data_IF_882659081716
#
_entry.id   IF_882659081716
#
_cell.length_a   1.000
_cell.length_b   1.000
_cell.length_c   1.000
_cell.angle_alpha   90.00
_cell.angle_beta   90.00
_cell.angle_gamma   90.00
#
_symmetry.space_group_name_H-M   'P 1'
#
loop_
_entity.id
_entity.type
_entity.pdbx_description
1 polymer ?
#
# COMPACT_ATOMS: atom_id res chain seq x y z
N UNK A 1 71.59 -65.94 -8.15
CA UNK A 1 73.58 -64.96 -8.62
C UNK A 1 74.49 -66.35 -9.19
N UNK A 2 74.70 -68.04 -8.09
CA UNK A 2 74.95 -68.74 -9.33
C UNK A 2 74.18 -69.59 -10.47
N UNK A 3 72.81 -69.62 -10.37
CA UNK A 3 72.02 -69.87 -11.24
C UNK A 3 71.90 -68.43 -12.65
N UNK A 4 71.83 -67.54 -12.27
CA UNK A 4 72.11 -66.49 -12.77
C UNK A 4 73.60 -66.46 -13.60
N UNK A 5 74.80 -66.88 -13.12
CA UNK A 5 75.87 -67.01 -14.02
C UNK A 5 76.11 -67.98 -14.55
N UNK A 6 75.55 -69.43 -14.31
CA UNK A 6 74.95 -70.56 -15.32
C UNK A 6 74.00 -70.36 -16.65
N UNK A 7 73.05 -69.23 -16.15
CA UNK A 7 72.00 -68.96 -17.25
C UNK A 7 72.76 -67.86 -18.10
N UNK A 8 73.16 -66.75 -17.43
CA UNK A 8 73.75 -65.68 -18.45
C UNK A 8 74.95 -66.08 -19.53
N UNK A 9 75.31 -67.39 -19.03
CA UNK A 9 76.59 -68.36 -19.64
C UNK A 9 75.78 -69.26 -20.75
N UNK A 10 74.70 -70.22 -20.56
CA UNK A 10 73.93 -70.36 -21.00
C UNK A 10 73.08 -69.43 -22.18
N UNK A 11 73.04 -68.40 -22.08
CA UNK A 11 72.50 -67.19 -22.60
C UNK A 11 73.53 -66.82 -23.14
N UNK A 12 74.61 -67.23 -23.66
CA UNK A 12 75.86 -67.29 -24.93
C UNK A 12 75.52 -68.20 -25.80
N UNK A 13 74.02 -67.98 -26.40
CA UNK A 13 73.50 -69.19 -26.74
C UNK A 13 73.62 -68.41 -28.75
N UNK A 14 74.35 -67.39 -28.74
CA UNK A 14 74.93 -67.25 -30.10
C UNK A 14 76.06 -67.66 -30.21
N UNK A 15 76.81 -68.90 -29.64
CA UNK A 15 78.04 -69.42 -29.79
C UNK A 15 78.48 -69.41 -31.60
N UNK A 16 79.62 -68.56 -31.98
CA UNK A 16 80.00 -68.49 -33.34
C UNK A 16 80.17 -69.52 -33.78
N UNK A 17 79.87 -69.91 -34.67
CA UNK A 17 80.30 -71.08 -35.48
C UNK A 17 81.91 -70.90 -35.84
N UNK A 18 82.44 -72.04 -35.29
CA UNK A 18 83.78 -72.37 -35.46
C UNK A 18 84.36 -71.92 -36.72
N UNK A 19 84.70 -70.82 -37.05
CA UNK A 19 85.15 -70.58 -38.64
C UNK A 19 85.87 -69.08 -38.48
N UNK A 20 86.78 -68.76 -37.87
CA UNK A 20 87.94 -67.91 -37.90
C UNK A 20 89.36 -68.21 -36.97
N UNK A 21 90.52 -68.03 -37.49
CA UNK A 21 91.30 -67.71 -36.84
C UNK A 21 91.99 -67.00 -35.76
N UNK A 22 92.64 -67.26 -35.35
CA UNK A 22 93.50 -66.10 -34.14
C UNK A 22 92.42 -65.74 -33.11
N UNK A 23 92.65 -66.73 -32.28
CA UNK A 23 92.36 -65.77 -30.61
C UNK A 23 94.02 -65.45 -29.82
N UNK A 24 94.30 -64.28 -29.49
CA UNK A 24 95.39 -63.60 -29.34
C UNK A 24 95.00 -64.06 -27.38
N UNK A 25 95.79 -64.77 -26.78
CA UNK A 25 96.08 -64.90 -25.51
C UNK A 25 96.33 -64.07 -24.86
N UNK A 26 95.51 -63.21 -24.33
CA UNK A 26 95.70 -61.66 -23.20
C UNK A 26 96.10 -63.30 -22.04
N UNK A 27 97.25 -62.72 -21.08
CA UNK A 27 97.65 -63.62 -19.69
C UNK A 27 96.51 -63.36 -18.73
N UNK A 28 95.79 -62.75 -18.69
CA UNK A 28 94.55 -63.46 -17.76
C UNK A 28 93.16 -64.14 -17.87
N UNK A 29 93.56 -64.27 -19.24
CA UNK A 29 92.06 -65.78 -19.95
C UNK A 29 92.67 -67.34 -19.67
N UNK A 30 93.52 -67.09 -19.73
CA UNK A 30 95.07 -68.54 -19.42
C UNK A 30 94.42 -69.13 -18.27
N UNK A 31 93.86 -68.07 -16.70
CA UNK A 31 93.96 -68.69 -15.88
C UNK A 31 92.80 -69.28 -15.67
N UNK A 32 91.22 -69.29 -16.48
CA UNK A 32 90.20 -70.17 -16.67
C UNK A 32 90.40 -71.18 -17.13
N UNK A 33 91.18 -71.18 -18.23
CA UNK A 33 91.29 -72.39 -19.25
C UNK A 33 91.57 -74.19 -18.82
N UNK A 34 91.00 -74.63 -19.32
CA UNK A 34 91.14 -75.95 -18.82
C UNK A 34 92.69 -77.03 -19.16
N UNK A 35 92.60 -77.97 -18.70
CA UNK A 35 94.10 -77.95 -18.48
C UNK A 35 94.47 -78.62 -20.10
N UNK A 36 93.39 -79.45 -20.86
CA UNK A 36 93.50 -79.85 -22.52
C UNK A 36 93.73 -78.82 -23.70
N UNK A 37 93.53 -77.53 -23.35
CA UNK A 37 93.05 -76.85 -23.65
C UNK A 37 94.25 -76.34 -24.93
N UNK A 38 95.23 -77.09 -25.00
CA UNK A 38 96.74 -76.77 -25.65
C UNK A 38 96.05 -76.54 -27.17
N UNK A 39 95.10 -77.16 -28.04
CA UNK A 39 94.85 -76.85 -29.41
C UNK A 39 93.72 -76.25 -29.91
N UNK A 40 93.43 -75.17 -29.42
CA UNK A 40 92.87 -74.41 -29.64
C UNK A 40 90.88 -75.10 -30.03
N UNK A 41 90.42 -75.54 -28.87
CA UNK A 41 89.48 -76.12 -29.47
C UNK A 41 88.65 -76.02 -28.09
N UNK A 42 87.89 -75.02 -27.96
CA UNK A 42 87.11 -75.59 -26.62
C UNK A 42 85.52 -76.64 -26.87
N UNK A 43 85.13 -77.23 -25.50
CA UNK A 43 84.16 -78.03 -25.37
C UNK A 43 83.38 -77.57 -24.47
N UNK A 44 81.85 -78.22 -24.31
CA UNK A 44 81.27 -78.10 -23.05
C UNK A 44 81.88 -78.28 -22.00
N UNK A 45 82.97 -79.36 -21.84
CA UNK A 45 83.33 -79.75 -20.29
C UNK A 45 84.66 -78.77 -20.35
N UNK A 46 85.01 -78.14 -21.02
CA UNK A 46 85.96 -76.90 -20.46
C UNK A 46 85.47 -75.70 -20.22
N UNK A 47 83.78 -75.53 -20.77
CA UNK A 47 83.33 -74.32 -19.82
C UNK A 47 82.41 -74.58 -18.49
N UNK A 48 82.28 -76.27 -18.37
CA UNK A 48 82.36 -76.63 -16.90
C UNK A 48 83.17 -76.53 -16.13
N UNK A 49 84.46 -76.48 -16.42
CA UNK A 49 85.87 -75.81 -15.67
C UNK A 49 85.61 -74.38 -15.70
N UNK A 50 85.79 -73.53 -16.91
CA UNK A 50 85.86 -72.38 -16.30
C UNK A 50 84.61 -71.49 -15.33
N UNK A 51 83.41 -72.13 -15.89
CA UNK A 51 82.41 -71.90 -14.45
C UNK A 51 82.85 -72.30 -13.03
N UNK A 52 83.12 -73.39 -13.35
CA UNK A 52 83.64 -73.93 -12.13
C UNK A 52 84.77 -73.39 -10.86
N UNK A 53 85.61 -73.22 -12.36
CA UNK A 53 86.56 -72.04 -11.64
C UNK A 53 86.42 -70.30 -11.16
N UNK A 54 84.96 -69.72 -11.45
CA UNK A 54 84.87 -69.10 -11.57
C UNK A 54 83.62 -68.98 -10.26
N UNK A 55 82.38 -70.19 -10.27
CA UNK A 55 81.91 -70.32 -9.24
C UNK A 55 82.96 -70.29 -7.96
N UNK A 56 84.00 -71.10 -7.67
CA UNK A 56 84.81 -71.43 -6.49
C UNK A 56 85.57 -69.62 -6.37
N UNK A 57 85.99 -69.05 -7.25
CA UNK A 57 86.36 -67.95 -7.24
C UNK A 57 85.29 -66.79 -6.52
N UNK A 58 84.29 -67.06 -7.16
CA UNK A 58 83.39 -65.99 -6.29
C UNK A 58 82.78 -66.33 -4.85
N UNK A 59 82.87 -67.64 -4.56
CA UNK A 59 82.71 -68.43 -2.81
C UNK A 59 83.66 -68.31 -2.26
N UNK A 60 85.34 -67.93 -2.61
CA UNK A 60 86.21 -67.79 -1.35
C UNK A 60 86.84 -66.95 -1.85
N UNK A 61 86.68 -65.62 -2.85
CA UNK A 61 87.24 -64.52 -3.26
C UNK A 61 88.38 -64.83 -3.66
N UNK A 62 89.10 -66.05 -3.97
CA UNK A 62 90.68 -66.29 -4.56
C UNK A 62 90.17 -67.13 -5.89
N UNK A 63 91.08 -67.30 -6.89
CA UNK A 63 91.01 -68.12 -7.92
C UNK A 63 91.70 -69.21 -7.42
N UNK A 64 90.85 -70.73 -7.81
CA UNK A 64 91.36 -71.93 -7.06
C UNK A 64 92.82 -72.86 -7.67
N UNK A 65 93.21 -72.34 -8.58
CA UNK A 65 94.78 -72.68 -8.86
C UNK A 65 95.67 -71.57 -8.47
N UNK A 66 95.37 -70.22 -8.25
CA UNK A 66 96.25 -68.92 -7.88
C UNK A 66 97.61 -69.86 -7.15
N UNK A 67 98.66 -69.06 -8.05
CA UNK A 67 100.38 -69.38 -7.85
C UNK A 67 100.91 -67.91 -7.48
N UNK A 68 101.50 -67.71 -6.64
CA UNK A 68 102.84 -66.96 -6.57
C UNK A 68 102.87 -66.00 -7.88
N UNK A 69 103.11 -66.70 -8.65
CA UNK A 69 103.44 -66.21 -9.91
C UNK A 69 102.50 -66.54 -11.29
N UNK A 70 102.21 -66.12 -12.51
CA UNK A 70 101.22 -66.45 -13.09
C UNK A 70 101.74 -67.83 -13.80
N UNK A 71 103.30 -68.07 -13.89
CA UNK A 71 103.85 -69.34 -14.52
C UNK A 71 103.63 -70.76 -13.51
N UNK A 72 103.33 -70.00 -12.01
CA UNK A 72 102.74 -70.90 -11.22
C UNK A 72 101.49 -71.15 -11.11
N UNK A 73 100.55 -70.19 -11.39
CA UNK A 73 99.04 -70.75 -11.47
C UNK A 73 99.02 -71.63 -12.90
N UNK A 74 99.61 -71.61 -13.89
CA UNK A 74 99.77 -72.37 -14.78
C UNK A 74 99.94 -73.56 -14.92
N UNK A 75 100.85 -73.75 -14.37
CA UNK A 75 101.64 -75.30 -14.06
C UNK A 75 100.43 -75.91 -12.55
N UNK A 76 100.09 -74.70 -11.49
CA UNK A 76 99.03 -75.29 -11.04
C UNK A 76 97.59 -76.30 -11.32
N UNK A 77 97.61 -75.32 -12.89
CA UNK A 77 95.88 -76.00 -14.03
C UNK A 77 96.57 -77.15 -14.51
N UNK A 78 97.67 -77.20 -14.68
CA UNK A 78 98.13 -78.20 -15.70
C UNK A 78 98.60 -79.48 -15.00
N UNK A 79 98.69 -79.34 -13.59
CA UNK A 79 99.18 -80.11 -12.64
C UNK A 79 97.78 -80.49 -12.14
N UNK A 80 96.73 -79.63 -12.17
CA UNK A 80 95.06 -79.95 -11.06
C UNK A 80 95.43 -79.86 -9.87
N UNK A 81 96.59 -79.11 -9.25
CA UNK A 81 96.42 -78.45 -7.93
C UNK A 81 95.83 -77.45 -7.82
N UNK A 82 94.79 -77.32 -7.12
CA UNK A 82 94.24 -76.57 -6.28
C UNK A 82 93.88 -76.82 -4.85
N UNK A 83 93.50 -74.74 -4.72
CA UNK A 83 93.77 -75.03 -3.10
C UNK A 83 92.91 -75.73 -2.40
N UNK A 84 92.82 -76.05 -1.20
CA UNK A 84 92.09 -76.10 -0.32
C UNK A 84 90.73 -75.53 0.02
N UNK A 85 89.35 -75.97 -0.33
CA UNK A 85 88.43 -75.38 0.28
C UNK A 85 88.33 -74.63 1.69
N UNK A 86 87.42 -73.76 1.75
CA UNK A 86 87.27 -73.35 2.88
C UNK A 86 86.10 -73.82 3.54
N UNK A 87 85.75 -73.93 4.84
CA UNK A 87 85.36 -75.16 5.95
C UNK A 87 83.82 -74.79 5.34
N UNK A 88 83.10 -73.68 4.73
CA UNK A 88 82.11 -73.66 4.62
C UNK A 88 81.62 -74.24 3.20
N UNK A 89 82.22 -74.66 2.58
CA UNK A 89 82.68 -75.25 1.52
C UNK A 89 82.11 -76.58 1.46
N UNK A 90 81.12 -77.32 2.06
CA UNK A 90 80.82 -78.97 2.35
C UNK A 90 79.62 -79.11 1.78
N UNK A 91 79.85 -81.03 1.71
CA UNK A 91 78.64 -81.50 1.22
C UNK A 91 78.65 -81.56 -0.14
N UNK A 92 77.18 -81.47 -0.76
CA UNK A 92 77.16 -81.51 -2.10
C UNK A 92 77.48 -80.22 -3.38
N UNK A 93 77.51 -79.39 -2.85
CA UNK A 93 78.01 -78.30 -3.47
C UNK A 93 79.68 -78.23 -3.84
N UNK A 94 80.14 -78.60 -2.82
CA UNK A 94 82.08 -79.64 -2.49
C UNK A 94 81.71 -80.56 -3.50
N UNK A 95 81.32 -81.08 -3.81
CA UNK A 95 81.19 -82.32 -4.74
C UNK A 95 81.29 -81.81 -6.09
N UNK A 96 80.20 -80.79 -5.95
CA UNK A 96 80.28 -80.52 -7.63
C UNK A 96 80.92 -79.45 -8.30
N UNK A 97 81.64 -78.77 -7.21
CA UNK A 97 82.65 -78.07 -7.87
C UNK A 97 83.91 -78.54 -7.35
N UNK A 98 84.30 -79.52 -6.95
CA UNK A 98 85.42 -80.35 -7.11
C UNK A 98 85.54 -80.99 -9.06
N UNK A 99 84.11 -81.90 -8.82
CA UNK A 99 84.06 -82.40 -10.26
C UNK A 99 83.89 -81.80 -11.17
N UNK A 100 83.30 -80.20 -11.29
CA UNK A 100 83.36 -79.10 -11.76
C UNK A 100 84.95 -78.90 -12.59
N UNK A 101 85.73 -78.51 -11.43
CA UNK A 101 87.13 -78.68 -11.37
C UNK A 101 88.50 -79.84 -11.92
N UNK A 102 87.82 -81.09 -12.30
CA UNK A 102 88.41 -82.09 -12.49
C UNK A 102 89.63 -82.24 -13.85
N UNK A 103 91.04 -82.58 -13.38
CA UNK A 103 91.82 -82.55 -14.69
C UNK A 103 91.43 -83.28 -15.67
N UNK A 104 90.59 -84.47 -15.35
CA UNK A 104 90.20 -85.40 -16.20
C UNK A 104 88.73 -84.55 -16.99
N UNK A 105 88.74 -84.53 -17.92
CA UNK A 105 87.30 -83.95 -18.75
C UNK A 105 85.87 -84.84 -18.28
N UNK A 106 86.57 -86.39 -18.73
CA UNK A 106 85.55 -87.30 -18.69
C UNK A 106 84.41 -87.21 -17.56
N UNK A 107 85.34 -86.69 -16.32
CA UNK A 107 85.07 -86.76 -14.94
C UNK A 107 84.17 -85.66 -14.53
N UNK A 108 83.99 -84.54 -15.07
CA UNK A 108 83.03 -83.22 -15.11
C UNK A 108 81.59 -83.19 -15.24
N UNK A 109 80.87 -82.70 -14.78
CA UNK A 109 79.50 -83.27 -14.95
C UNK A 109 78.70 -82.73 -15.71
N UNK A 110 77.92 -82.95 -16.41
CA UNK A 110 77.17 -81.89 -17.67
C UNK A 110 75.93 -81.01 -16.94
N UNK A 111 76.22 -79.88 -17.73
CA UNK A 111 75.24 -78.89 -17.48
C UNK A 111 73.74 -79.17 -16.93
N UNK A 112 73.73 -80.35 -17.35
CA UNK A 112 71.78 -80.93 -16.84
C UNK A 112 72.39 -81.57 -15.47
N UNK A 113 73.07 -82.30 -16.07
CA UNK A 113 73.56 -82.98 -13.91
C UNK A 113 73.68 -81.68 -13.03
N UNK A 114 74.22 -80.62 -13.44
CA UNK A 114 73.83 -79.57 -12.58
C UNK A 114 72.90 -79.06 -11.96
N UNK A 115 72.34 -78.82 -12.99
CA UNK A 115 71.07 -78.15 -12.73
C UNK A 115 70.11 -79.06 -12.18
N UNK A 116 69.86 -80.66 -12.16
CA UNK A 116 69.19 -81.34 -11.29
C UNK A 116 70.07 -81.28 -10.25
N UNK A 117 70.85 -81.05 -9.33
CA UNK A 117 71.23 -81.02 -8.35
C UNK A 117 70.56 -80.55 -7.16
N UNK A 118 69.94 -80.93 -6.16
CA UNK A 118 69.28 -80.62 -4.98
C UNK A 118 69.99 -79.10 -4.68
N UNK A 119 71.02 -78.91 -4.55
CA UNK A 119 71.71 -77.18 -4.74
C UNK A 119 70.73 -76.21 -5.25
N UNK A 120 70.93 -76.71 -6.38
CA UNK A 120 70.43 -76.52 -7.68
C UNK A 120 68.74 -76.05 -7.71
N UNK A 121 68.00 -77.18 -7.34
CA UNK A 121 66.70 -77.40 -7.35
C UNK A 121 65.97 -76.00 -5.72
N UNK A 122 66.47 -76.20 -5.13
CA UNK A 122 65.86 -75.46 -3.43
C UNK A 122 66.50 -73.99 -3.88
N UNK A 123 67.46 -73.54 -4.90
CA UNK A 123 67.45 -71.93 -5.25
C UNK A 123 66.14 -71.61 -6.34
N UNK A 124 65.87 -72.74 -7.49
CA UNK A 124 64.52 -72.24 -8.08
C UNK A 124 63.40 -71.72 -7.12
N UNK A 125 63.31 -73.06 -6.19
CA UNK A 125 61.93 -72.96 -5.69
C UNK A 125 61.92 -71.94 -4.54
N UNK A 126 63.38 -71.19 -3.94
CA UNK A 126 63.15 -69.73 -3.44
C UNK A 126 62.89 -68.95 -4.26
N UNK A 127 63.41 -68.34 -5.65
CA UNK A 127 63.13 -67.43 -6.01
C UNK A 127 61.39 -67.39 -6.80
N UNK A 128 60.88 -68.70 -6.80
CA UNK A 128 59.21 -68.40 -7.39
C UNK A 128 58.25 -68.11 -5.81
N UNK A 129 58.81 -68.33 -5.11
CA UNK A 129 57.88 -68.01 -3.76
C UNK A 129 58.12 -66.38 -3.68
N UNK A 130 59.19 -65.85 -4.61
CA UNK A 130 59.44 -64.16 -3.80
C UNK A 130 58.50 -63.66 -4.88
N UNK A 131 58.66 -64.26 -6.35
CA UNK A 131 57.76 -63.74 -7.21
C UNK A 131 56.13 -63.28 -7.07
N UNK A 132 55.44 -64.65 -6.14
CA UNK A 132 54.44 -64.66 -6.07
C UNK A 132 53.64 -63.92 -5.02
N UNK A 133 54.61 -63.87 -3.82
CA UNK A 133 54.43 -62.68 -2.69
C UNK A 133 54.29 -61.35 -3.34
N UNK A 134 54.82 -61.14 -4.07
CA UNK A 134 55.34 -59.31 -4.92
C UNK A 134 53.82 -59.18 -5.53
N UNK A 135 53.48 -60.47 -6.11
CA UNK A 135 52.08 -60.41 -7.12
C UNK A 135 50.65 -60.22 -6.39
N UNK A 136 50.67 -60.44 -5.15
CA UNK A 136 49.81 -60.42 -4.32
C UNK A 136 49.97 -59.34 -3.44
N UNK A 137 50.57 -58.78 -3.15
CA UNK A 137 50.90 -57.35 -2.63
C UNK A 137 50.14 -56.44 -3.65
N UNK A 138 50.87 -56.19 -4.54
CA UNK A 138 49.79 -55.40 -5.91
C UNK A 138 48.62 -55.44 -5.93
N UNK A 139 48.35 -56.39 -5.75
CA UNK A 139 47.06 -56.35 -6.18
C UNK A 139 45.43 -56.50 -4.79
N UNK A 140 46.30 -56.62 -3.59
CA UNK A 140 45.93 -56.32 -2.40
C UNK A 140 46.07 -54.36 -2.30
N UNK A 141 47.52 -53.61 -2.95
CA UNK A 141 47.36 -52.71 -2.51
C UNK A 141 46.24 -52.10 -4.35
N UNK A 142 45.98 -52.25 -4.96
CA UNK A 142 45.08 -52.16 -6.07
C UNK A 142 43.36 -52.03 -5.44
N UNK A 143 43.05 -53.07 -4.82
CA UNK A 143 41.88 -53.38 -4.31
C UNK A 143 41.13 -52.06 -3.91
N UNK A 144 42.47 -52.10 -2.19
CA UNK A 144 42.32 -50.43 -1.76
C UNK A 144 42.01 -49.32 -2.71
N UNK A 145 42.40 -49.36 -3.58
CA UNK A 145 42.42 -47.83 -4.15
C UNK A 145 41.16 -47.87 -5.10
N UNK A 146 40.61 -48.97 -5.33
CA UNK A 146 39.48 -49.32 -6.31
C UNK A 146 38.07 -49.02 -5.41
N UNK A 147 38.29 -49.45 -4.23
CA UNK A 147 37.21 -49.11 -3.36
C UNK A 147 36.98 -47.63 -3.06
N UNK A 148 38.20 -47.03 -2.69
CA UNK A 148 38.28 -45.66 -2.15
C UNK A 148 37.39 -44.83 -3.49
N UNK A 149 37.98 -45.29 -4.45
CA UNK A 149 37.54 -44.61 -5.64
C UNK A 149 35.86 -44.55 -5.81
N UNK A 150 35.60 -46.01 -5.67
CA UNK A 150 33.94 -46.30 -5.41
C UNK A 150 33.25 -45.34 -4.87
N UNK A 151 33.61 -45.30 -3.65
CA UNK A 151 33.46 -44.28 -2.39
C UNK A 151 33.23 -43.09 -2.64
N UNK A 152 34.20 -42.36 -3.37
CA UNK A 152 34.53 -41.05 -3.81
C UNK A 152 33.23 -40.84 -4.83
N UNK A 153 33.60 -41.58 -6.07
CA UNK A 153 32.12 -41.85 -7.28
C UNK A 153 30.86 -41.22 -6.23
N UNK A 154 30.56 -42.61 -5.41
CA UNK A 154 29.03 -42.24 -4.81
C UNK A 154 28.32 -40.91 -4.40
N UNK A 155 29.63 -40.56 -3.23
CA UNK A 155 29.22 -39.01 -2.76
C UNK A 155 29.03 -38.19 -3.98
N UNK A 156 29.98 -37.84 -4.89
CA UNK A 156 30.24 -37.17 -6.05
C UNK A 156 28.46 -37.55 -6.50
N UNK A 157 28.03 -38.20 -6.90
CA UNK A 157 27.10 -38.60 -7.57
C UNK A 157 25.79 -38.00 -6.37
N UNK A 158 25.87 -38.22 -5.40
CA UNK A 158 24.67 -37.62 -4.25
C UNK A 158 25.15 -36.24 -4.52
N UNK A 159 26.03 -35.76 -4.55
CA UNK A 159 26.36 -34.45 -4.65
C UNK A 159 25.49 -33.63 -5.58
N UNK A 160 25.79 -34.08 -7.06
CA UNK A 160 25.26 -33.98 -8.15
C UNK A 160 23.89 -33.84 -7.81
N UNK A 161 23.35 -35.10 -7.49
CA UNK A 161 21.75 -34.99 -7.19
C UNK A 161 21.18 -34.12 -6.37
N UNK A 162 21.85 -33.59 -5.37
CA UNK A 162 21.33 -32.45 -4.28
C UNK A 162 21.44 -31.09 -5.24
N UNK A 163 22.91 -30.45 -5.95
CA UNK A 163 22.50 -29.83 -6.11
C UNK A 163 21.44 -29.30 -7.49
N UNK A 164 21.63 -30.22 -8.48
CA UNK A 164 20.24 -30.17 -9.02
C UNK A 164 19.27 -29.90 -8.42
N UNK A 165 18.39 -31.05 -7.39
CA UNK A 165 17.61 -30.41 -6.37
C UNK A 165 16.98 -28.91 -6.05
N UNK A 166 18.57 -28.13 -6.04
CA UNK A 166 18.78 -26.98 -5.26
C UNK A 166 18.79 -25.85 -6.64
N UNK A 167 18.92 -26.09 -7.55
CA UNK A 167 18.68 -25.57 -8.93
C UNK A 167 17.01 -25.52 -9.19
N UNK A 168 16.90 -26.49 -8.95
CA UNK A 168 15.27 -26.86 -9.50
C UNK A 168 14.06 -26.51 -8.49
N UNK A 169 14.44 -26.47 -7.56
CA UNK A 169 13.83 -25.63 -6.35
C UNK A 169 14.18 -24.08 -6.46
N UNK A 170 15.58 -23.58 -6.91
CA UNK A 170 15.58 -22.29 -7.17
C UNK A 170 14.48 -21.28 -8.37
N UNK A 171 14.46 -22.21 -9.25
CA UNK A 171 13.78 -22.44 -10.76
C UNK A 171 11.94 -22.24 -10.55
N UNK A 172 11.88 -22.88 -9.91
CA UNK A 172 10.36 -23.05 -9.24
C UNK A 172 9.87 -21.56 -8.05
N UNK A 173 10.58 -21.41 -7.31
CA UNK A 173 10.78 -20.20 -6.67
C UNK A 173 10.58 -18.98 -7.81
N UNK A 174 11.75 -19.02 -8.70
CA UNK A 174 11.45 -17.86 -9.80
C UNK A 174 10.33 -17.44 -10.32
N UNK A 175 10.37 -18.66 -10.48
CA UNK A 175 8.83 -18.76 -11.52
C UNK A 175 7.24 -18.38 -10.65
N UNK A 176 7.23 -18.95 -9.44
CA UNK A 176 6.23 -18.27 -8.75
C UNK A 176 6.49 -16.81 -8.23
N UNK A 177 7.28 -16.54 -7.90
CA UNK A 177 7.33 -14.79 -7.86
C UNK A 177 7.12 -14.03 -9.43
N UNK A 178 7.93 -14.61 -10.19
CA UNK A 178 7.55 -14.06 -11.91
C UNK A 178 6.03 -14.02 -11.79
N UNK A 179 5.18 -15.02 -11.71
CA UNK A 179 3.87 -14.88 -11.48
C UNK A 179 2.95 -14.63 -10.72
N UNK A 180 3.63 -13.89 -9.69
CA UNK A 180 2.52 -13.19 -8.64
C UNK A 180 2.91 -11.71 -8.45
N UNK A 181 4.15 -11.27 -9.56
CA UNK A 181 4.62 -10.10 -10.08
C UNK A 181 3.52 -9.85 -11.02
N UNK A 182 3.62 -10.66 -12.08
CA UNK A 182 2.38 -10.90 -13.42
C UNK A 182 0.88 -10.53 -12.86
N UNK A 183 0.70 -11.17 -11.92
CA UNK A 183 -0.69 -11.18 -10.72
C UNK A 183 -0.92 -9.56 -10.67
N UNK A 184 0.41 -8.84 -9.86
CA UNK A 184 0.08 -7.53 -8.89
C UNK A 184 0.32 -6.54 -10.39
N UNK A 185 0.70 -6.84 -11.48
CA UNK A 185 0.61 -5.64 -12.35
C UNK A 185 -0.83 -6.02 -13.03
N UNK A 186 -1.31 -7.66 -13.29
CA UNK A 186 -2.74 -6.85 -13.51
C UNK A 186 -4.12 -6.17 -12.24
N UNK A 187 -3.59 -6.80 -11.01
CA UNK A 187 -4.34 -5.53 -10.56
C UNK A 187 -4.63 -3.98 -10.42
N UNK A 188 -3.56 -3.84 -10.62
CA UNK A 188 -2.72 -2.05 -10.65
C UNK A 188 -3.40 -1.74 -11.77
N UNK A 189 -3.10 -2.42 -12.93
CA UNK A 189 -3.98 -1.94 -14.43
C UNK A 189 -5.31 -1.53 -14.23
N UNK A 190 -5.85 -2.85 -13.40
CA UNK A 190 -7.67 -2.81 -12.68
C UNK A 190 -8.13 -1.56 -11.82
N UNK A 191 -7.32 -1.65 -10.75
CA UNK A 191 -7.38 0.07 -10.15
C UNK A 191 -7.40 1.22 -10.69
N UNK A 192 -6.32 1.16 -11.63
CA UNK A 192 -5.63 2.61 -12.73
C UNK A 192 -7.18 2.55 -13.31
N UNK A 193 -7.61 1.70 -14.25
CA UNK A 193 -8.85 1.99 -15.43
C UNK A 193 -10.40 2.11 -14.29
N UNK A 194 -10.04 1.69 -13.08
CA UNK A 194 -11.28 1.74 -12.46
C UNK A 194 -11.11 3.57 -11.85
N UNK A 195 -10.08 3.85 -11.42
CA UNK A 195 -9.84 5.32 -10.81
C UNK A 195 -10.26 6.45 -12.07
N UNK A 196 -9.76 6.11 -13.30
CA UNK A 196 -9.77 7.16 -14.79
C UNK A 196 -11.60 6.81 -14.54
N UNK A 197 -11.92 5.95 -14.84
CA UNK A 197 -13.82 5.72 -15.15
C UNK A 197 -14.30 6.41 -14.12
N UNK A 198 -14.02 6.69 -12.71
CA UNK A 198 -14.65 7.17 -11.82
C UNK A 198 -14.60 8.54 -12.15
N UNK A 199 -13.14 9.05 -12.57
CA UNK A 199 -12.75 10.47 -12.86
C UNK A 199 -13.76 11.00 -14.07
N UNK A 200 -13.85 9.83 -14.97
CA UNK A 200 -14.56 10.55 -16.31
C UNK A 200 -16.46 10.88 -15.51
N UNK A 201 -16.41 10.07 -14.63
CA UNK A 201 -18.16 10.07 -14.55
C UNK A 201 -18.04 10.93 -13.47
N UNK A 202 -17.39 11.57 -12.12
CA UNK A 202 -17.73 12.74 -11.92
C UNK A 202 -17.00 14.01 -12.82
N UNK A 203 -16.89 14.24 -14.16
CA UNK A 203 -16.64 15.05 -14.93
C UNK A 203 -17.64 15.35 -15.62
N UNK A 204 -18.23 13.85 -15.97
CA UNK A 204 -19.36 14.03 -16.94
C UNK A 204 -20.87 14.81 -15.43
N UNK A 205 -20.66 14.48 -14.33
CA UNK A 205 -21.55 14.71 -13.60
C UNK A 205 -21.71 15.70 -13.30
N UNK A 206 -20.27 16.88 -13.21
CA UNK A 206 -20.18 18.02 -12.80
C UNK A 206 -20.70 19.35 -14.28
N UNK A 207 -20.33 18.48 -15.52
CA UNK A 207 -20.66 19.03 -16.83
C UNK A 207 -22.33 18.95 -17.04
N UNK A 208 -23.24 18.07 -16.86
CA UNK A 208 -24.34 18.09 -16.60
C UNK A 208 -24.67 18.92 -15.64
N UNK A 209 -24.39 19.02 -14.18
CA UNK A 209 -24.71 20.29 -13.39
C UNK A 209 -24.55 21.28 -14.29
N UNK A 210 -23.55 21.84 -14.34
CA UNK A 210 -22.97 23.35 -14.92
C UNK A 210 -24.09 23.44 -15.78
N UNK A 211 -25.05 22.65 -16.80
CA UNK A 211 -26.09 22.54 -17.79
C UNK A 211 -26.99 23.16 -17.58
N UNK A 212 -27.49 21.99 -16.44
CA UNK A 212 -28.31 22.66 -15.38
C UNK A 212 -28.44 23.92 -14.78
N UNK A 213 -27.68 24.16 -14.51
CA UNK A 213 -27.75 25.88 -13.46
C UNK A 213 -27.23 26.68 -14.34
N UNK A 214 -27.17 26.74 -16.18
CA UNK A 214 -26.63 27.66 -17.11
C UNK A 214 -28.53 27.53 -17.51
N UNK A 215 -28.88 26.58 -17.66
CA UNK A 215 -30.35 26.30 -17.85
C UNK A 215 -31.31 27.47 -17.03
N UNK A 216 -30.66 26.91 -15.63
CA UNK A 216 -31.83 27.41 -14.91
C UNK A 216 -31.54 29.15 -14.83
N UNK A 217 -30.45 29.53 -15.11
CA UNK A 217 -29.81 31.06 -14.87
C UNK A 217 -30.17 31.53 -15.91
N UNK A 218 -30.25 30.91 -17.34
CA UNK A 218 -31.41 31.57 -18.31
C UNK A 218 -32.73 32.14 -18.26
N UNK A 219 -32.96 30.80 -17.44
CA UNK A 219 -34.85 30.83 -17.15
C UNK A 219 -35.07 32.14 -16.28
N UNK A 220 -34.40 31.98 -14.88
CA UNK A 220 -34.24 33.40 -14.03
C UNK A 220 -33.71 34.32 -14.77
N UNK A 221 -33.21 34.95 -15.61
CA UNK A 221 -33.04 36.09 -16.83
C UNK A 221 -34.46 36.64 -16.94
N UNK A 222 -34.86 35.41 -18.16
CA UNK A 222 -36.49 35.57 -18.56
C UNK A 222 -37.49 36.06 -17.85
N UNK A 223 -37.77 35.39 -16.57
CA UNK A 223 -38.45 35.47 -15.67
C UNK A 223 -38.08 36.70 -14.98
N UNK A 224 -36.97 37.46 -14.74
CA UNK A 224 -36.71 38.88 -14.03
C UNK A 224 -36.75 40.02 -15.22
N UNK A 225 -36.72 39.49 -16.65
CA UNK A 225 -37.23 40.54 -17.38
C UNK A 225 -38.78 40.46 -17.26
N UNK A 226 -39.56 39.61 -17.31
CA UNK A 226 -41.00 39.52 -17.63
C UNK A 226 -41.48 40.30 -16.17
N UNK A 227 -40.73 40.00 -14.71
CA UNK A 227 -41.43 40.81 -13.38
C UNK A 227 -40.98 42.26 -14.17
N UNK A 228 -39.96 42.48 -14.45
CA UNK A 228 -39.55 44.01 -14.37
C UNK A 228 -40.43 44.63 -15.66
N UNK A 229 -41.10 43.88 -16.45
CA UNK A 229 -41.94 44.61 -17.78
C UNK A 229 -43.25 44.56 -16.80
N UNK A 230 -44.19 43.63 -16.28
CA UNK A 230 -44.39 43.82 -15.23
C UNK A 230 -45.14 45.12 -14.21
N UNK A 231 -44.02 44.96 -13.54
CA UNK A 231 -43.46 45.99 -12.82
C UNK A 231 -43.94 47.43 -13.74
N UNK A 232 -43.16 47.81 -14.56
CA UNK A 232 -43.77 49.18 -15.84
C UNK A 232 -44.99 49.25 -16.25
N UNK A 233 -45.67 48.41 -16.32
CA UNK A 233 -46.80 48.20 -16.95
C UNK A 233 -47.80 48.95 -15.33
N UNK A 234 -47.43 47.66 -14.24
CA UNK A 234 -48.01 48.71 -12.88
C UNK A 234 -48.27 49.95 -12.43
N UNK A 235 -46.68 50.75 -13.50
CA UNK A 235 -46.52 52.01 -13.07
C UNK A 235 -47.14 53.20 -13.78
N UNK A 236 -47.57 52.34 -14.31
CA UNK A 236 -48.69 53.22 -15.59
C UNK A 236 -50.30 53.32 -15.02
N UNK A 237 -50.99 52.54 -14.02
CA UNK A 237 -51.94 52.22 -13.26
C UNK A 237 -52.19 53.97 -12.56
N UNK A 238 -53.05 54.17 -12.72
CA UNK A 238 -53.44 55.99 -12.01
C UNK A 238 -53.64 55.70 -10.49
N UNK A 239 -53.56 56.28 -9.37
CA UNK A 239 -53.35 56.27 -8.20
C UNK A 239 -54.62 56.66 -7.77
N UNK A 240 -55.05 56.67 -8.80
CA UNK A 240 -56.95 57.68 -8.39
C UNK A 240 -58.00 56.30 -8.83
N UNK A 241 -57.13 55.24 -9.25
CA UNK A 241 -57.81 54.04 -9.65
C UNK A 241 -57.97 53.01 -8.13
N UNK A 242 -57.12 53.14 -7.23
CA UNK A 242 -56.69 52.19 -5.93
C UNK A 242 -57.46 53.21 -4.51
N UNK A 243 -57.73 54.50 -4.84
CA UNK A 243 -58.05 55.11 -3.61
C UNK A 243 -59.88 54.77 -3.10
N UNK A 244 -59.62 54.52 -1.76
CA UNK A 244 -61.06 54.66 -1.28
C UNK A 244 -61.80 55.81 -0.76
N UNK A 245 -63.00 56.06 -1.52
CA UNK A 245 -63.67 57.12 -0.93
C UNK A 245 -63.71 56.94 0.51
N UNK A 246 -64.37 57.55 1.43
CA UNK A 246 -64.20 57.31 2.90
C UNK A 246 -64.98 58.58 3.75
N UNK A 247 -65.58 58.23 4.23
CA UNK A 247 -66.32 58.92 5.62
C UNK A 247 -65.92 58.75 7.00
N UNK A 248 -65.75 60.03 7.65
CA UNK A 248 -65.12 59.76 9.47
C UNK A 248 -66.74 59.54 10.07
N UNK A 249 -66.76 58.72 10.61
CA UNK A 249 -67.61 58.14 12.08
C UNK A 249 -67.19 59.45 13.20
N UNK A 250 -67.67 60.60 12.99
CA UNK A 250 -67.43 61.57 14.34
C UNK A 250 -68.45 61.50 15.68
N UNK A 251 -68.47 61.14 16.85
CA UNK A 251 -68.67 60.86 17.62
C UNK A 251 -69.64 62.02 18.48
N UNK A 252 -68.84 62.69 18.25
CA UNK A 252 -69.49 64.50 18.68
C UNK A 252 -69.13 65.69 17.83
N UNK A 253 -69.24 66.29 17.30
CA UNK A 253 -68.99 67.21 16.20
C UNK A 253 -68.37 68.59 16.86
N UNK A 254 -68.55 68.34 18.29
CA UNK A 254 -68.14 69.66 18.96
C UNK A 254 -66.78 69.28 19.72
N UNK A 255 -66.12 67.98 19.70
CA UNK A 255 -65.27 67.99 20.20
C UNK A 255 -63.96 67.78 18.59
N UNK A 256 -64.53 67.08 17.90
CA UNK A 256 -64.31 66.56 16.29
C UNK A 256 -64.21 67.13 15.56
N UNK A 257 -63.84 68.13 14.30
CA UNK A 257 -63.80 68.50 13.04
C UNK A 257 -63.12 67.20 12.27
N UNK A 258 -63.89 67.09 10.92
CA UNK A 258 -62.74 66.67 9.34
C UNK A 258 -62.93 68.38 8.51
N UNK A 259 -61.33 67.97 8.51
CA UNK A 259 -60.91 69.23 7.18
C UNK A 259 -60.40 68.74 6.16
N UNK A 260 -61.12 68.41 4.93
CA UNK A 260 -60.57 67.52 3.82
C UNK A 260 -60.47 65.96 4.35
N UNK A 261 -59.03 65.64 4.37
CA UNK A 261 -58.51 64.40 4.85
C UNK A 261 -57.60 64.83 6.39
N UNK A 262 -58.17 65.56 6.81
CA UNK A 262 -57.56 66.18 8.19
C UNK A 262 -58.45 65.92 9.08
N UNK A 263 -58.33 65.19 10.45
CA UNK A 263 -59.42 64.74 11.49
C UNK A 263 -58.76 65.84 12.60
N UNK A 264 -59.56 66.30 12.98
CA UNK A 264 -58.80 67.90 14.12
C UNK A 264 -59.70 67.82 15.59
N UNK A 265 -58.57 67.12 16.78
CA UNK A 265 -59.38 67.10 18.05
C UNK A 265 -59.64 68.95 18.65
N UNK A 266 -61.03 69.48 18.46
CA UNK A 266 -61.25 70.48 19.13
C UNK A 266 -60.50 70.68 20.39
N UNK A 267 -61.70 70.22 21.15
CA UNK A 267 -62.14 69.94 22.56
C UNK A 267 -61.91 68.43 23.68
N UNK A 268 -62.30 68.61 24.86
CA UNK A 268 -62.46 67.49 25.56
C UNK A 268 -60.88 66.58 25.54
N UNK A 269 -61.61 65.23 26.45
CA UNK A 269 -60.35 64.51 27.15
C UNK A 269 -59.85 63.73 25.85
N UNK A 270 -60.70 62.81 24.85
CA UNK A 270 -60.23 62.58 23.99
C UNK A 270 -61.16 61.76 22.83
N UNK A 271 -61.09 61.01 21.64
CA UNK A 271 -62.14 61.19 20.62
C UNK A 271 -61.27 60.00 19.69
N UNK A 272 -62.20 58.57 19.27
CA UNK A 272 -62.23 57.80 18.41
C UNK A 272 -62.60 57.77 17.35
N UNK A 273 -62.22 57.95 16.51
CA UNK A 273 -63.07 58.15 15.03
C UNK A 273 -62.70 57.17 14.41
N UNK A 274 -63.88 56.55 13.70
CA UNK A 274 -63.94 55.50 12.71
C UNK A 274 -64.00 56.01 11.28
N UNK A 275 -63.96 55.17 10.66
CA UNK A 275 -64.02 55.34 9.09
C UNK A 275 -64.84 54.43 8.81
N UNK A 276 -65.84 54.93 7.46
CA UNK A 276 -66.55 54.20 6.25
C UNK A 276 -65.80 54.45 5.20
N UNK A 277 -65.91 53.29 4.57
CA UNK A 277 -66.77 51.75 4.58
C UNK A 277 -66.12 50.79 5.24
N UNK A 278 -66.65 49.72 6.07
CA UNK A 278 -66.29 49.30 6.80
C UNK A 278 -65.77 48.05 5.48
N UNK A 279 -64.31 47.45 5.70
CA UNK A 279 -63.51 46.65 4.84
C UNK A 279 -64.26 44.86 5.02
N UNK A 280 -64.71 44.24 3.60
CA UNK A 280 -64.76 42.85 3.94
C UNK A 280 -64.05 42.24 3.06
N UNK A 281 -63.32 42.55 2.40
CA UNK A 281 -62.60 41.91 1.18
C UNK A 281 -61.47 42.96 0.40
N UNK A 282 -61.14 42.04 -0.06
CA UNK A 282 -59.68 42.89 -0.74
C UNK A 282 -58.12 42.71 0.02
N UNK A 283 -57.29 43.88 -0.25
CA UNK A 283 -56.09 44.31 0.45
C UNK A 283 -55.81 45.43 0.25
N UNK A 284 -56.60 46.34 1.83
CA UNK A 284 -56.42 47.88 1.88
C UNK A 284 -55.52 48.31 2.98
N UNK A 285 -54.75 48.92 2.99
CA UNK A 285 -54.06 49.88 3.07
C UNK A 285 -54.47 51.66 3.67
N UNK A 286 -54.49 51.59 5.48
CA UNK A 286 -54.97 52.94 5.94
C UNK A 286 -53.71 53.16 6.58
N UNK A 287 -53.47 54.70 6.41
CA UNK A 287 -52.00 55.15 7.18
C UNK A 287 -52.38 57.16 6.89
N UNK A 288 -51.40 57.42 7.38
CA UNK A 288 -51.16 58.95 7.62
C UNK A 288 -50.63 59.25 9.00
N UNK A 289 -50.47 60.63 9.35
CA UNK A 289 -49.24 61.17 10.23
C UNK A 289 -50.10 62.30 11.38
N UNK A 290 -49.64 61.38 12.51
CA UNK A 290 -50.12 62.25 14.01
C UNK A 290 -49.25 63.79 13.64
N UNK A 291 -50.04 65.29 14.25
CA UNK A 291 -49.39 66.43 14.51
C UNK A 291 -50.12 67.25 15.93
N UNK A 292 -49.43 67.99 16.56
CA UNK A 292 -49.68 68.88 17.15
C UNK A 292 -50.18 68.22 18.27
N UNK A 293 -49.40 66.79 18.93
CA UNK A 293 -49.61 66.34 20.20
C UNK A 293 -48.63 66.47 21.33
N UNK A 294 -48.98 67.56 21.94
CA UNK A 294 -47.87 68.19 22.80
C UNK A 294 -47.24 67.30 24.00
N UNK A 295 -48.42 66.59 24.41
CA UNK A 295 -47.69 65.71 25.90
C UNK A 295 -48.74 64.40 25.84
N UNK A 296 -50.01 64.35 24.91
CA UNK A 296 -50.87 63.11 25.66
C UNK A 296 -50.26 62.05 24.04
N UNK A 297 -51.10 60.77 24.49
CA UNK A 297 -50.85 59.72 24.04
C UNK A 297 -52.31 60.00 22.26
N UNK A 298 -52.04 58.87 21.15
CA UNK A 298 -52.69 58.69 20.56
C UNK A 298 -52.78 57.04 20.00
N UNK A 299 -53.76 56.60 19.10
CA UNK A 299 -53.84 55.35 18.55
C UNK A 299 -54.19 55.83 17.07
N UNK A 300 -53.68 54.38 16.45
CA UNK A 300 -53.99 54.29 15.07
C UNK A 300 -54.67 52.42 15.11
N UNK A 301 -55.76 51.73 14.62
CA UNK A 301 -55.99 50.34 14.72
C UNK A 301 -56.81 50.57 14.09
N UNK A 302 -57.96 49.00 14.24
CA UNK A 302 -58.71 48.43 13.22
C UNK A 302 -59.62 48.35 14.65
N UNK A 303 -61.26 48.19 14.26
CA UNK A 303 -61.85 47.62 14.96
C UNK A 303 -62.65 46.79 14.47
N UNK A 304 -63.60 45.33 14.77
CA UNK A 304 -64.64 45.37 14.65
C UNK A 304 -65.80 46.15 14.07
N UNK A 305 -66.54 46.06 12.86
CA UNK A 305 -67.23 47.02 12.03
C UNK A 305 -68.46 47.00 13.27
N UNK A 306 -69.06 46.34 14.01
CA UNK A 306 -69.74 46.24 15.03
C UNK A 306 -69.64 47.63 16.21
N UNK A 307 -68.25 47.76 16.22
CA UNK A 307 -67.36 48.56 17.32
C UNK A 307 -68.80 50.19 17.46
N UNK A 308 -68.75 50.87 18.27
CA UNK A 308 -69.46 52.31 18.60
C UNK A 308 -68.61 53.06 19.49
N UNK A 309 -68.07 54.37 19.19
CA UNK A 309 -67.42 54.68 20.30
C UNK A 309 -68.38 56.03 20.46
N UNK A 310 -68.50 55.92 21.68
CA UNK A 310 -69.09 57.19 22.26
C UNK A 310 -68.14 58.79 22.44
N UNK A 311 -68.95 60.16 22.51
CA UNK A 311 -68.43 60.85 22.79
C UNK A 311 -67.11 60.70 24.34
N UNK A 312 -65.68 61.34 24.00
CA UNK A 312 -64.99 60.81 25.28
C UNK A 312 -64.42 59.71 25.57
N UNK A 313 -64.85 58.33 24.99
CA UNK A 313 -64.75 57.47 25.06
C UNK A 313 -63.32 57.14 24.43
N UNK A 314 -62.58 55.78 25.13
CA UNK A 314 -61.27 55.48 24.90
C UNK A 314 -61.80 54.04 23.50
N UNK A 315 -60.92 53.53 22.74
CA UNK A 315 -61.17 52.67 21.46
C UNK A 315 -61.28 51.36 22.59
N UNK A 316 -61.46 50.91 23.83
CA UNK A 316 -61.00 50.20 24.89
C UNK A 316 -62.23 49.97 25.80
N UNK A 317 -62.90 51.10 25.88
CA UNK A 317 -64.58 51.19 26.87
C UNK A 317 -65.16 50.18 26.76
N UNK A 318 -66.16 50.16 27.77
CA UNK A 318 -67.05 48.49 27.63
C UNK A 318 -66.42 47.22 26.87
N UNK A 319 -67.35 47.05 25.57
CA UNK A 319 -67.33 45.72 24.90
C UNK A 319 -66.28 46.00 24.07
N UNK A 320 -65.63 47.35 23.80
CA UNK A 320 -64.43 48.05 22.73
C UNK A 320 -63.12 47.10 22.96
N UNK A 321 -63.13 46.90 24.57
CA UNK A 321 -61.71 46.05 24.93
C UNK A 321 -61.38 44.92 23.71
N UNK A 322 -62.66 44.35 23.53
CA UNK A 322 -62.41 43.07 23.01
C UNK A 322 -62.66 43.17 20.86
N UNK A 323 -62.78 44.49 20.56
CA UNK A 323 -63.21 44.49 19.49
C UNK A 323 -62.32 45.40 19.03
N UNK A 324 -61.25 45.90 19.58
CA UNK A 324 -59.86 46.86 18.90
C UNK A 324 -58.65 46.13 19.04
N UNK A 325 -57.97 46.93 17.69
CA UNK A 325 -56.46 46.19 17.87
C UNK A 325 -55.84 47.39 17.82
N UNK A 326 -55.22 47.72 19.12
CA UNK A 326 -54.82 49.29 19.55
C UNK A 326 -53.06 49.39 19.17
N UNK A 327 -52.72 50.11 18.13
CA UNK A 327 -51.35 51.03 18.36
C UNK A 327 -50.62 51.86 18.69
N UNK A 328 -50.32 51.92 19.90
CA UNK A 328 -50.08 53.32 20.64
C UNK A 328 -49.08 53.93 19.69
N UNK A 329 -48.91 55.28 20.79
CA UNK A 329 -47.78 56.00 20.35
C UNK A 329 -46.51 55.49 21.27
N UNK A 330 -46.37 54.69 21.78
CA UNK A 330 -44.75 54.29 22.04
C UNK A 330 -44.13 53.19 21.51
N UNK A 331 -45.56 52.32 20.26
CA UNK A 331 -44.73 51.24 19.81
C UNK A 331 -45.74 50.17 20.22
N UNK A 332 -46.21 50.27 21.31
CA UNK A 332 -46.63 49.09 21.93
C UNK A 332 -48.35 48.38 20.77
N UNK A 333 -48.51 47.16 20.86
CA UNK A 333 -49.83 46.94 20.63
C UNK A 333 -50.70 46.36 21.60
N UNK A 334 -51.90 46.44 21.67
CA UNK A 334 -52.79 46.11 22.44
C UNK A 334 -53.74 45.11 21.69
N UNK A 335 -54.51 44.36 22.02
CA UNK A 335 -55.97 43.92 22.11
C UNK A 335 -56.36 43.02 23.54
N UNK A 336 -57.28 42.02 23.36
CA UNK A 336 -57.32 41.94 24.48
C UNK A 336 -55.97 41.24 25.53
N UNK A 337 -55.99 41.70 26.91
CA UNK A 337 -54.93 41.12 27.98
C UNK A 337 -54.19 42.18 28.15
N UNK A 338 -52.55 42.00 28.16
CA UNK A 338 -51.26 43.17 27.78
C UNK A 338 -51.23 44.22 26.92
N UNK A 339 -50.26 45.02 27.33
CA UNK A 339 -49.29 45.61 26.24
C UNK A 339 -48.29 45.02 25.67
N UNK A 340 -48.36 44.58 24.22
CA UNK A 340 -47.06 44.14 23.34
C UNK A 340 -46.05 45.24 22.75
N UNK A 341 -44.79 45.10 23.53
CA UNK A 341 -44.03 46.01 22.97
C UNK A 341 -43.43 45.44 21.63
N UNK A 342 -43.00 46.26 20.93
CA UNK A 342 -41.98 45.79 20.06
C UNK A 342 -42.10 46.72 18.47
N UNK A 343 -43.10 46.96 18.15
CA UNK A 343 -42.91 48.03 17.05
C UNK A 343 -42.36 49.54 17.33
N UNK A 344 -42.52 50.05 16.04
CA UNK A 344 -41.28 51.76 16.56
C UNK A 344 -42.33 52.90 17.15
N UNK A 345 -42.11 53.36 18.00
CA UNK A 345 -42.62 54.45 18.33
C UNK A 345 -43.09 55.61 17.05
N UNK A 346 -44.23 55.61 17.20
CA UNK A 346 -45.03 56.85 16.49
C UNK A 346 -44.48 58.21 17.03
N UNK A 347 -43.38 58.48 15.95
CA UNK A 347 -43.42 59.91 16.30
C UNK A 347 -43.96 61.02 15.01
N UNK A 348 -44.00 62.26 15.61
CA UNK A 348 -45.18 63.44 15.10
C UNK A 348 -44.44 63.77 13.56
N UNK A 349 -45.53 63.56 12.81
CA UNK A 349 -45.24 64.47 11.48
C UNK A 349 -44.49 63.43 10.74
N UNK A 350 -44.37 61.75 11.56
CA UNK A 350 -43.95 60.51 10.83
C UNK A 350 -45.21 59.54 10.01
N UNK A 351 -45.14 59.37 9.21
CA UNK A 351 -46.11 58.16 9.11
C UNK A 351 -46.68 56.96 9.50
N UNK A 352 -47.71 56.55 9.54
CA UNK A 352 -48.08 55.39 10.17
C UNK A 352 -49.08 55.11 9.60
N UNK A 353 -48.80 53.51 9.01
CA UNK A 353 -50.29 52.78 8.47
C UNK A 353 -50.44 51.46 8.88
N UNK A 354 -51.69 50.93 8.45
CA UNK A 354 -51.41 49.75 8.27
C UNK A 354 -52.19 49.19 7.32
N UNK A 355 -51.63 47.78 6.99
CA UNK A 355 -52.37 46.96 6.25
C UNK A 355 -53.03 45.91 6.22
N UNK A 356 -54.16 45.46 6.09
CA UNK A 356 -54.98 44.30 6.18
C UNK A 356 -55.36 43.40 4.60
N UNK A 357 -55.29 42.37 4.81
CA UNK A 357 -55.48 41.03 4.04
C UNK A 357 -56.65 40.34 4.03
N UNK A 358 -58.01 40.92 3.64
CA UNK A 358 -59.17 40.53 3.82
C UNK A 358 -59.34 39.16 2.90
N UNK A 359 -58.46 38.44 2.02
CA UNK A 359 -58.71 37.87 1.20
C UNK A 359 -58.42 35.81 1.74
N UNK A 360 -57.32 36.08 2.52
CA UNK A 360 -57.23 35.01 2.78
C UNK A 360 -57.47 34.71 4.19
N UNK A 361 -57.22 33.76 4.54
CA UNK A 361 -58.03 32.60 5.80
C UNK A 361 -56.71 32.01 6.69
N UNK A 362 -56.19 32.29 7.79
CA UNK A 362 -56.61 33.43 8.57
C UNK A 362 -56.29 34.88 7.86
N UNK A 363 -57.21 35.80 7.84
CA UNK A 363 -57.03 37.03 7.94
C UNK A 363 -56.23 38.02 8.60
N UNK A 364 -55.53 38.84 7.79
CA UNK A 364 -53.81 38.95 8.34
C UNK A 364 -54.10 40.72 8.67
N UNK A 365 -53.41 41.46 9.51
CA UNK A 365 -53.15 42.90 9.99
C UNK A 365 -51.75 43.12 10.33
N UNK A 366 -50.91 43.79 9.40
CA UNK A 366 -49.72 44.15 9.29
C UNK A 366 -49.67 45.68 9.42
N UNK A 367 -48.50 46.59 10.31
CA UNK A 367 -48.37 47.69 10.60
C UNK A 367 -47.05 48.05 10.12
N UNK A 368 -47.28 49.63 9.49
CA UNK A 368 -45.81 50.03 8.98
C UNK A 368 -45.91 51.16 9.55
N UNK A 369 -44.37 51.25 10.36
CA UNK A 369 -43.75 53.14 10.77
C UNK A 369 -42.92 53.15 9.31
N UNK A 370 -42.99 54.77 8.90
CA UNK A 370 -42.01 55.04 8.27
C UNK A 370 -42.04 54.07 6.86
N UNK A 371 -42.81 53.77 6.15
CA UNK A 371 -43.05 52.58 5.14
C UNK A 371 -41.94 51.34 5.42
N UNK A 372 -41.82 51.32 6.78
CA UNK A 372 -41.25 49.98 7.08
C UNK A 372 -41.99 49.17 7.49
N UNK A 373 -42.14 47.80 7.47
CA UNK A 373 -43.01 46.63 7.59
C UNK A 373 -42.57 46.66 9.40
N UNK A 374 -43.38 46.26 10.61
CA UNK A 374 -43.18 46.20 11.49
C UNK A 374 -43.50 44.93 12.67
N UNK A 375 -42.40 44.30 13.29
CA UNK A 375 -42.49 43.02 14.12
C UNK A 375 -43.93 42.90 14.40
N UNK A 376 -44.36 43.09 14.96
CA UNK A 376 -45.38 42.41 15.36
C UNK A 376 -47.10 43.15 14.80
N UNK A 377 -47.58 41.15 14.41
CA UNK A 377 -48.85 41.94 13.47
C UNK A 377 -49.81 40.74 14.02
N UNK A 378 -51.14 40.99 13.31
CA UNK A 378 -52.28 40.56 13.71
C UNK A 378 -52.58 39.46 12.86
N UNK A 379 -53.33 38.11 12.98
CA UNK A 379 -54.13 36.90 12.01
C UNK A 379 -55.61 36.40 13.01
N UNK A 380 -55.77 36.43 12.00
CA UNK A 380 -57.42 36.14 12.09
C UNK A 380 -58.45 36.93 12.68
N UNK A 381 -58.02 38.64 12.08
CA UNK A 381 -58.99 39.87 12.09
C UNK A 381 -60.58 39.37 11.61
N UNK A 382 -61.74 39.93 12.25
CA UNK A 382 -62.80 39.65 11.72
C UNK A 382 -63.21 39.89 10.49
N UNK A 383 -64.04 39.31 10.00
CA UNK A 383 -64.93 39.31 8.49
C UNK A 383 -65.08 40.75 8.13
N UNK A 384 -65.35 41.88 8.92
CA UNK A 384 -65.86 43.28 9.15
C UNK A 384 -65.35 43.99 9.44
N UNK A 385 -64.24 44.92 9.19
CA UNK A 385 -63.12 45.83 10.11
C UNK A 385 -63.61 47.18 9.69
N UNK A 386 -63.51 48.35 10.73
CA UNK A 386 -62.99 49.24 10.37
C UNK A 386 -61.79 49.95 10.89
N UNK A 387 -61.10 50.73 9.84
CA UNK A 387 -59.90 51.72 10.52
C UNK A 387 -60.18 52.82 11.40
N UNK A 388 -59.89 53.14 12.50
CA UNK A 388 -60.07 54.09 13.71
C UNK A 388 -58.92 54.57 13.53
N UNK A 389 -59.02 56.31 14.64
CA UNK A 389 -57.50 56.82 15.16
C UNK A 389 -58.68 57.41 16.41
N UNK A 390 -57.38 57.29 17.82
CA UNK A 390 -57.90 58.10 18.52
C UNK A 390 -57.23 59.39 18.87
N UNK A 391 -57.15 60.42 19.47
CA UNK A 391 -56.89 61.82 18.96
C UNK A 391 -57.24 62.14 20.80
N UNK A 392 -56.26 62.38 21.85
CA UNK A 392 -56.09 63.19 23.08
C UNK A 392 -55.84 64.64 23.61
N UNK A 393 -55.05 65.44 22.47
CA UNK A 393 -54.79 66.56 23.02
C UNK A 393 -55.15 67.69 22.31
N UNK A 394 -56.02 68.37 22.52
CA UNK A 394 -56.53 69.60 22.02
C UNK A 394 -55.95 70.34 20.78
N UNK A 395 -56.53 70.82 19.79
CA UNK A 395 -55.91 70.83 18.90
C UNK A 395 -54.87 70.16 17.86
N UNK A 396 -54.78 69.22 18.42
CA UNK A 396 -54.04 67.67 17.87
C UNK A 396 -54.66 67.42 16.26
N UNK A 397 -54.14 66.39 15.88
CA UNK A 397 -54.77 66.17 14.20
C UNK A 397 -53.98 65.10 13.66
N UNK A 398 -54.85 64.38 12.90
CA UNK A 398 -54.21 63.04 12.39
C UNK A 398 -54.62 63.43 10.54
N UNK A 399 -53.71 63.78 9.90
CA UNK A 399 -54.05 63.43 8.16
C UNK A 399 -54.00 62.59 7.76
N UNK A 400 -54.55 61.58 7.22
CA UNK A 400 -55.02 60.51 6.24
C UNK A 400 -54.57 60.68 4.97
N UNK A 401 -53.12 60.04 4.64
CA UNK A 401 -52.68 60.35 2.94
C UNK A 401 -53.08 58.80 2.76
N UNK A 402 -53.41 57.72 3.30
CA UNK A 402 -53.57 56.67 2.51
C UNK A 402 -54.75 55.97 3.05
N UNK A 403 -55.60 55.75 2.38
CA UNK A 403 -56.94 55.05 2.17
C UNK A 403 -57.28 54.32 0.87
N UNK A 404 -56.88 52.82 0.71
CA UNK A 404 -56.58 52.39 -0.75
C UNK A 404 -56.16 50.87 -0.64
N UNK A 405 -57.06 50.22 -2.13
CA UNK A 405 -56.92 48.97 -2.31
C UNK A 405 -55.54 48.60 -3.07
N UNK A 406 -54.63 48.15 -2.28
CA UNK A 406 -54.02 47.49 -2.90
C UNK A 406 -53.70 45.95 -3.72
N UNK A 407 -53.21 45.99 -4.90
CA UNK A 407 -53.40 44.63 -5.87
C UNK A 407 -52.63 43.69 -5.50
N UNK A 408 -51.38 43.55 -4.30
CA UNK A 408 -50.31 42.37 -4.15
C UNK A 408 -49.80 42.74 -2.31
N UNK A 409 -49.83 42.16 -1.60
CA UNK A 409 -49.62 41.68 -0.32
C UNK A 409 -48.18 42.19 -0.75
N UNK A 410 -47.38 43.18 -0.43
CA UNK A 410 -45.76 43.73 -0.23
C UNK A 410 -45.59 43.40 0.90
N UNK A 411 -46.33 42.36 2.32
CA UNK A 411 -45.77 42.22 3.21
C UNK A 411 -44.60 41.20 3.17
N UNK A 412 -43.37 41.37 3.03
CA UNK A 412 -42.45 40.66 3.17
C UNK A 412 -42.45 39.02 3.79
N UNK A 413 -42.95 39.12 5.02
CA UNK A 413 -42.86 37.41 5.47
C UNK A 413 -41.51 37.63 6.02
N UNK A 414 -41.07 36.81 7.51
CA UNK A 414 -39.93 36.78 7.63
C UNK A 414 -38.98 37.70 8.16
N UNK A 415 -39.52 39.05 8.49
CA UNK A 415 -38.89 40.08 9.79
C UNK A 415 -38.26 39.16 11.00
N UNK A 416 -37.01 39.63 11.34
CA UNK A 416 -36.32 39.15 12.59
C UNK A 416 -37.33 39.28 13.55
N UNK A 417 -37.66 38.61 14.67
CA UNK A 417 -37.92 38.64 15.43
C UNK A 417 -39.72 39.05 15.36
N UNK A 418 -40.21 38.48 14.24
CA UNK A 418 -41.67 38.75 13.89
C UNK A 418 -42.78 37.77 14.92
N UNK A 419 -43.40 38.20 15.36
CA UNK A 419 -44.35 37.83 16.44
C UNK A 419 -46.02 38.36 15.74
N UNK A 420 -46.47 37.24 15.93
CA UNK A 420 -48.20 37.13 14.93
C UNK A 420 -49.06 36.92 16.43
N UNK A 421 -49.84 38.06 16.55
CA UNK A 421 -51.12 37.98 17.54
C UNK A 421 -52.45 37.38 16.94
N UNK A 422 -53.07 36.53 17.70
CA UNK A 422 -54.55 36.11 16.99
C UNK A 422 -55.36 36.99 17.84
N UNK A 423 -56.17 37.91 16.63
CA UNK A 423 -57.66 38.15 17.50
C UNK A 423 -58.20 37.60 18.15
N UNK A 424 -59.09 38.39 19.41
CA UNK A 424 -60.36 37.46 20.24
C UNK A 424 -59.24 36.39 21.08
N UNK A 425 -58.04 36.45 21.38
CA UNK A 425 -57.54 35.44 22.40
C UNK A 425 -56.94 36.58 23.45
N UNK A 426 -56.55 36.31 24.67
CA UNK A 426 -56.01 36.98 25.31
C UNK A 426 -54.18 37.45 25.35
N UNK A 427 -53.44 38.53 24.61
CA UNK A 427 -52.64 38.28 25.10
C UNK A 427 -51.81 38.81 26.10
N UNK A 428 -50.39 38.20 25.97
CA UNK A 428 -49.97 38.31 27.03
C UNK A 428 -48.20 38.74 26.97
N UNK A 429 -47.65 39.71 28.13
CA UNK A 429 -46.22 39.62 27.97
C UNK A 429 -45.24 38.33 28.17
N UNK A 430 -44.44 38.01 27.12
CA UNK A 430 -43.29 36.79 27.69
C UNK A 430 -42.64 37.21 28.22
N UNK A 431 -42.06 37.97 28.54
CA UNK A 431 -40.96 38.35 29.47
C UNK A 431 -40.75 38.00 30.93
N UNK A 432 -41.22 37.63 31.52
CA UNK A 432 -41.69 36.87 33.31
C UNK A 432 -40.92 35.50 33.30
N UNK A 433 -40.43 34.61 32.57
CA UNK A 433 -40.46 33.63 33.34
C UNK A 433 -39.28 32.56 32.67
N UNK A 434 -37.67 33.34 32.51
CA UNK A 434 -36.64 32.96 32.71
C UNK A 434 -35.75 32.78 33.94
N UNK A 435 -35.94 33.17 35.22
CA UNK A 435 -35.26 33.40 36.10
C UNK A 435 -35.04 32.02 37.01
N UNK A 436 -36.01 31.41 37.30
CA UNK A 436 -36.28 30.18 38.13
C UNK A 436 -35.38 29.12 38.20
N UNK A 437 -34.69 28.56 36.79
CA UNK A 437 -34.16 27.19 36.97
C UNK A 437 -32.41 27.30 36.84
N UNK A 438 -31.74 27.74 37.33
CA UNK A 438 -30.66 27.50 37.75
C UNK A 438 -29.76 27.64 38.90
N UNK A 439 -30.61 27.37 39.66
CA UNK A 439 -30.17 26.33 41.10
C UNK A 439 -30.51 25.50 41.36
N UNK A 440 -30.13 24.38 40.77
CA UNK A 440 -29.69 22.73 40.99
C UNK A 440 -28.97 22.07 40.10
N UNK A 441 -27.95 21.67 39.67
CA UNK A 441 -27.34 20.58 39.47
C UNK A 441 -25.63 20.71 39.29
#
# INVERSE_FOLDING_TARGET
MLQLILNDVADFGLAQKMASKTYLYAAGTLNYAAPETEQNKMTSESDVWSIGAIIIEVITGIHPFKGLTQQQTLSNISSGKYKPFPDYVQGELRIMLEGMISKDYRKRPTVKALLESETMQIVGMVEKQQEQKGSEQENEQMNKKVNELEMKVRSLEVEKVKEKNRANIAEQEKQKALTEKDKLIVVKEQEKQKEIQEKQKAQSERDQEKRRADTEHAEVISLTAEITRLNQLLLQVPSSLCTITYQSIIPDPDHVIQQENKIIFKRGIQSTVAFNPAITSGIVRFGGFFKDHSRNNFIIGIADSSAVFGSNERPWEGENIKKTVRYFKDGDLSHIGDWIEGNSRIELNKTVAMKVNMNIRPRTLTFFYDNQEQPLSVTDIPSSIRFYICLYTANSSFTITEFESVQYSSAKGGIKGQRIFEWGKEWKNQISDKDEDQIEN
#
